data_IF_701833492406
#
_entry.id   IF_701833492406
#
_cell.length_a   1.000
_cell.length_b   1.000
_cell.length_c   1.000
_cell.angle_alpha   90.00
_cell.angle_beta   90.00
_cell.angle_gamma   90.00
#
_symmetry.space_group_name_H-M   'P 1'
#
loop_
_entity.id
_entity.type
_entity.pdbx_description
1 polymer ?
#
# COMPACT_ATOMS: atom_id res chain seq x y z
N UNK A 1 -22.87 -4.50 -12.58
CA UNK A 1 -23.22 -3.76 -10.98
C UNK A 1 -21.61 -4.00 -10.45
N UNK A 2 -21.61 -2.62 -9.82
CA UNK A 2 -19.91 -2.29 -9.47
C UNK A 2 -20.38 -1.52 -7.62
N UNK A 3 -19.07 -2.04 -7.06
CA UNK A 3 -18.97 -1.71 -5.56
C UNK A 3 -18.33 0.04 -5.83
N UNK A 4 -19.13 0.93 -5.00
CA UNK A 4 -18.19 2.19 -4.87
C UNK A 4 -18.31 2.00 -2.85
N UNK A 5 -17.14 3.11 -2.80
CA UNK A 5 -16.93 3.53 -1.14
C UNK A 5 -17.18 4.90 -1.15
N UNK A 6 -18.19 5.46 -0.15
CA UNK A 6 -18.43 6.50 0.39
C UNK A 6 -17.14 7.51 0.85
N UNK A 7 -17.45 8.63 1.01
CA UNK A 7 -16.23 8.96 1.95
C UNK A 7 -16.22 9.02 3.19
N UNK A 8 -17.50 8.71 3.60
CA UNK A 8 -17.95 8.18 5.26
C UNK A 8 -17.49 6.29 5.21
N UNK A 9 -16.95 6.00 4.19
CA UNK A 9 -16.12 4.60 4.14
C UNK A 9 -17.49 3.36 4.16
N UNK A 10 -18.78 4.18 3.43
CA UNK A 10 -19.95 2.74 3.20
C UNK A 10 -19.29 2.27 2.11
N UNK A 11 -19.54 0.88 1.87
CA UNK A 11 -19.60 -0.10 0.60
C UNK A 11 -20.82 -0.39 0.12
N UNK A 12 -20.88 0.25 -0.95
CA UNK A 12 -22.25 -0.31 -1.69
C UNK A 12 -22.13 -0.91 -2.67
N UNK A 13 -22.82 -2.34 -2.86
CA UNK A 13 -23.04 -3.12 -4.24
C UNK A 13 -24.15 -2.69 -4.83
N UNK A 14 -24.37 -2.33 -6.59
CA UNK A 14 -25.05 -1.96 -7.15
C UNK A 14 -25.66 -0.78 -6.97
N UNK A 15 -26.98 -0.75 -7.35
CA UNK A 15 -27.67 0.13 -7.45
C UNK A 15 -28.98 0.22 -6.34
N UNK A 16 -28.80 -0.85 -5.39
CA UNK A 16 -29.31 -1.13 -4.60
C UNK A 16 -28.95 -0.50 -3.06
N UNK A 17 -30.41 0.06 -2.41
CA UNK A 17 -29.92 1.39 -1.24
C UNK A 17 -29.88 0.37 -0.27
N UNK A 18 -29.54 -0.57 -0.10
CA UNK A 18 -29.08 -1.77 1.26
C UNK A 18 -27.48 -0.96 2.09
N UNK A 19 -27.42 -0.16 3.23
CA UNK A 19 -26.32 -0.22 3.65
C UNK A 19 -26.18 -1.10 4.71
N UNK A 20 -24.99 -2.07 3.85
CA UNK A 20 -24.65 -3.63 5.21
C UNK A 20 -23.68 -2.27 6.51
N UNK A 21 -24.58 -3.32 7.89
CA UNK A 21 -23.77 -2.57 9.03
C UNK A 21 -22.17 -2.94 9.05
N UNK A 22 -21.09 -2.58 9.24
CA UNK A 22 -19.97 -2.89 9.63
C UNK A 22 -20.34 -4.06 10.69
N UNK A 23 -20.34 -5.62 10.32
CA UNK A 23 -20.25 -6.25 11.33
C UNK A 23 -18.50 -6.29 11.95
N UNK A 24 -18.26 -6.51 12.88
CA UNK A 24 -17.02 -6.11 13.94
C UNK A 24 -16.19 -6.89 13.15
N UNK A 25 -15.12 -6.02 12.33
CA UNK A 25 -13.95 -6.91 11.78
C UNK A 25 -13.24 -7.41 12.26
N UNK A 26 -13.58 -9.10 11.97
CA UNK A 26 -12.61 -9.63 12.74
C UNK A 26 -11.07 -9.19 12.35
N UNK A 27 -10.06 -9.32 12.71
CA UNK A 27 -8.18 -9.14 12.59
C UNK A 27 -8.34 -10.08 11.34
N UNK A 28 -8.22 -9.73 10.21
CA UNK A 28 -7.32 -10.29 9.42
C UNK A 28 -5.85 -10.55 8.71
N UNK A 29 -5.63 -11.64 8.85
CA UNK A 29 -4.53 -12.74 8.71
C UNK A 29 -4.48 -13.09 7.41
N UNK A 30 -3.06 -12.91 7.03
CA UNK A 30 -2.36 -13.66 5.58
C UNK A 30 -0.92 -14.26 6.00
N UNK A 31 -1.06 -15.50 6.33
CA UNK A 31 0.34 -15.98 6.14
C UNK A 31 0.94 -16.36 4.40
N UNK A 32 1.96 -15.89 4.31
CA UNK A 32 3.05 -16.61 3.59
C UNK A 32 4.14 -17.18 3.59
N UNK A 33 5.04 -17.49 2.66
CA UNK A 33 6.15 -18.38 2.95
C UNK A 33 7.31 -17.52 3.22
N UNK A 34 6.71 -16.05 2.95
CA UNK A 34 7.88 -14.86 3.17
C UNK A 34 7.87 -14.11 3.46
N UNK A 35 6.18 -13.57 3.71
CA UNK A 35 6.21 -12.54 4.69
C UNK A 35 4.55 -13.07 5.65
N UNK A 36 4.26 -12.28 6.41
CA UNK A 36 2.76 -12.33 7.11
C UNK A 36 2.54 -10.67 7.18
N UNK A 37 0.79 -10.62 6.60
CA UNK A 37 0.29 -9.80 6.39
C UNK A 37 -0.70 -9.58 7.75
N UNK A 38 -0.96 -8.70 8.40
CA UNK A 38 -2.51 -8.59 9.73
C UNK A 38 -2.78 -7.30 9.35
N UNK A 39 -4.31 -7.26 9.42
CA UNK A 39 -4.60 -6.10 9.51
C UNK A 39 -5.60 -5.56 10.97
N UNK A 40 -5.50 -4.66 11.66
CA UNK A 40 -6.02 -4.24 12.51
C UNK A 40 -7.21 -3.40 12.57
N UNK A 41 -8.55 -4.06 12.98
CA UNK A 41 -9.56 -2.93 12.48
C UNK A 41 -10.00 -1.82 13.46
N UNK A 42 -9.01 -2.03 14.95
CA UNK A 42 -9.13 -0.77 15.68
C UNK A 42 -8.33 0.86 15.46
N UNK A 43 -7.16 -0.02 15.16
CA UNK A 43 -6.67 1.42 14.73
C UNK A 43 -6.45 1.42 12.72
N UNK A 44 -7.04 0.79 12.08
CA UNK A 44 -7.14 0.13 10.93
C UNK A 44 -6.03 0.34 9.80
N UNK A 45 -4.58 -0.32 10.63
CA UNK A 45 -3.55 -0.05 9.99
C UNK A 45 -3.06 -1.74 9.43
N UNK A 46 -2.56 -1.69 8.20
CA UNK A 46 -2.32 -3.15 7.97
C UNK A 46 -0.74 -3.35 8.14
N UNK A 47 -0.01 -4.09 9.10
CA UNK A 47 1.43 -4.55 9.65
C UNK A 47 1.82 -5.75 8.31
N UNK A 48 2.79 -5.31 7.76
CA UNK A 48 3.38 -6.27 7.37
C UNK A 48 5.23 -6.88 7.69
N UNK A 49 4.95 -8.59 8.19
CA UNK A 49 6.48 -8.59 8.71
C UNK A 49 7.40 -9.55 7.87
N UNK A 50 8.25 -8.82 7.48
CA UNK A 50 8.65 -10.45 6.36
C UNK A 50 9.47 -11.21 6.85
N UNK A 51 9.52 -12.72 6.60
CA UNK A 51 10.27 -13.60 7.06
C UNK A 51 11.81 -14.20 6.56
N UNK A 52 12.93 -13.69 6.68
CA UNK A 52 13.71 -13.89 6.48
C UNK A 52 14.38 -15.14 6.64
N UNK A 53 14.80 -15.72 5.56
CA UNK A 53 15.32 -17.13 5.17
C UNK A 53 16.40 -17.69 6.65
N UNK A 54 16.94 -16.84 7.06
CA UNK A 54 17.84 -16.97 8.54
C UNK A 54 17.45 -16.50 9.86
N UNK A 55 16.10 -16.05 9.74
CA UNK A 55 15.15 -15.48 10.94
C UNK A 55 15.88 -14.21 11.33
N UNK A 56 16.97 -13.51 10.73
CA UNK A 56 17.63 -12.15 10.68
C UNK A 56 17.32 -11.61 9.48
N UNK A 57 16.19 -10.09 10.14
CA UNK A 57 16.12 -8.88 8.56
C UNK A 57 17.61 -8.32 8.34
N UNK A 58 17.89 -7.75 7.42
CA UNK A 58 19.23 -6.94 7.71
C UNK A 58 19.28 -5.84 8.55
N UNK A 59 20.37 -5.74 9.14
CA UNK A 59 20.46 -4.82 9.85
C UNK A 59 20.74 -3.61 9.39
N UNK A 60 20.96 -3.58 8.06
CA UNK A 60 20.84 -1.99 7.59
C UNK A 60 20.67 -2.88 6.01
N UNK A 61 19.47 -2.37 5.27
CA UNK A 61 19.40 -2.21 4.09
C UNK A 61 20.32 -1.07 3.19
N UNK A 62 21.50 -2.20 2.72
CA UNK A 62 22.67 -1.29 2.33
C UNK A 62 21.95 -0.79 0.57
N UNK A 63 20.89 -0.33 0.59
CA UNK A 63 20.11 -0.06 -0.90
C UNK A 63 20.25 1.70 -0.88
N UNK A 64 21.08 2.25 -1.38
CA UNK A 64 21.76 3.88 -1.26
C UNK A 64 20.63 4.56 -1.90
N UNK A 65 19.76 4.00 -3.31
CA UNK A 65 19.08 4.61 -4.01
C UNK A 65 17.86 5.15 -2.87
N UNK A 66 16.79 5.95 -3.33
CA UNK A 66 16.09 6.26 -3.00
C UNK A 66 15.08 6.36 -3.82
N UNK A 67 15.26 6.52 -4.90
CA UNK A 67 14.43 6.68 -6.22
C UNK A 67 15.15 6.50 -7.88
N UNK A 68 14.36 5.46 -8.34
CA UNK A 68 14.48 5.33 -9.95
C UNK A 68 14.40 6.32 -10.73
N UNK A 69 15.20 7.12 -11.27
CA UNK A 69 14.14 8.09 -12.12
C UNK A 69 13.16 7.40 -13.50
N UNK A 70 12.36 8.05 -13.54
CA UNK A 70 11.01 7.26 -14.64
C UNK A 70 11.01 7.96 -15.56
N UNK A 71 11.04 7.16 -16.64
CA UNK A 71 10.92 7.29 -17.43
C UNK A 71 10.48 8.36 -18.49
N UNK A 72 10.57 9.41 -19.44
CA UNK A 72 9.96 11.01 -19.51
C UNK A 72 8.90 11.18 -19.48
N UNK A 73 8.25 9.77 -20.46
CA UNK A 73 7.06 9.77 -20.38
C UNK A 73 6.27 9.01 -19.32
N UNK A 74 6.49 8.81 -17.96
CA UNK A 74 6.10 8.57 -16.77
C UNK A 74 6.44 9.39 -15.86
N UNK A 75 7.19 10.12 -15.82
CA UNK A 75 7.54 11.54 -14.90
C UNK A 75 6.69 12.58 -14.13
N UNK A 76 5.90 12.43 -15.42
CA UNK A 76 4.47 13.31 -14.49
C UNK A 76 3.28 12.53 -13.74
N UNK A 77 3.22 11.23 -14.20
CA UNK A 77 1.92 10.50 -13.56
C UNK A 77 2.67 9.86 -12.29
N UNK A 78 3.83 9.26 -12.56
CA UNK A 78 4.60 9.22 -11.05
C UNK A 78 4.35 10.18 -9.74
N UNK A 79 4.83 11.51 -10.49
CA UNK A 79 4.41 12.37 -9.36
C UNK A 79 3.22 12.55 -8.73
N UNK A 80 2.61 12.24 -9.75
CA UNK A 80 0.93 12.61 -9.04
C UNK A 80 0.23 11.25 -8.55
N UNK A 81 0.46 10.10 -8.64
CA UNK A 81 0.62 8.78 -8.00
C UNK A 81 1.07 9.20 -6.57
N UNK A 82 2.49 9.39 -6.32
CA UNK A 82 3.05 9.63 -5.20
C UNK A 82 2.43 11.08 -4.06
N UNK A 83 2.08 12.10 -5.02
CA UNK A 83 0.96 13.18 -4.11
C UNK A 83 -0.31 12.67 -3.43
N UNK A 84 -0.67 12.01 -4.54
CA UNK A 84 -2.21 10.95 -4.41
C UNK A 84 -1.87 9.83 -3.17
N UNK A 85 -1.06 9.38 -2.93
CA UNK A 85 -0.46 8.26 -2.18
C UNK A 85 -0.20 9.15 -0.75
N UNK A 86 0.56 10.00 -0.36
CA UNK A 86 0.85 11.35 0.47
C UNK A 86 -0.58 11.35 0.93
N UNK A 87 -1.57 12.16 0.14
CA UNK A 87 -3.14 12.73 0.56
C UNK A 87 -3.59 12.08 1.12
N UNK A 88 -3.88 10.53 0.47
CA UNK A 88 -3.89 9.42 0.69
C UNK A 88 -3.83 8.96 2.53
N UNK A 89 -2.70 9.42 2.47
CA UNK A 89 -2.09 9.20 3.90
C UNK A 89 -1.58 7.31 3.82
N UNK A 90 -1.38 6.97 2.77
CA UNK A 90 -0.68 5.99 2.40
C UNK A 90 0.91 6.01 2.28
N UNK A 91 1.01 6.95 2.22
CA UNK A 91 2.37 7.44 2.49
C UNK A 91 2.63 8.28 3.23
N UNK A 92 3.63 8.40 4.34
CA UNK A 92 3.60 9.22 5.23
C UNK A 92 5.36 10.08 5.66
N UNK A 93 5.67 10.87 5.48
CA UNK A 93 6.87 11.36 5.82
C UNK A 93 8.01 10.56 7.10
N UNK A 94 9.10 9.94 6.80
CA UNK A 94 9.81 9.32 7.66
C UNK A 94 9.90 10.33 9.04
N UNK A 95 9.58 10.58 9.92
CA UNK A 95 9.96 10.96 11.31
C UNK A 95 11.26 10.27 11.99
N UNK A 96 11.84 10.74 11.63
CA UNK A 96 13.63 9.85 12.46
C UNK A 96 13.63 10.65 14.16
N UNK A 97 13.06 11.73 14.06
CA UNK A 97 12.93 11.95 15.43
C UNK A 97 11.97 10.82 16.45
N UNK A 98 11.10 10.49 15.74
CA UNK A 98 10.43 9.35 16.30
C UNK A 98 10.60 7.87 16.02
N UNK A 99 11.07 7.44 14.87
CA UNK A 99 11.94 5.76 14.69
C UNK A 99 13.39 6.36 14.59
N UNK A 100 14.37 7.19 14.61
CA UNK A 100 15.96 7.11 14.45
C UNK A 100 15.99 7.35 13.26
N UNK A 101 17.15 7.09 12.78
CA UNK A 101 17.96 7.27 11.60
C UNK A 101 17.31 6.49 10.46
N UNK A 102 16.95 6.19 9.51
CA UNK A 102 16.56 5.25 8.55
C UNK A 102 17.32 4.17 8.55
N UNK A 103 17.04 3.46 9.19
CA UNK A 103 17.54 1.82 8.51
C UNK A 103 17.80 1.23 7.33
N UNK A 104 17.25 1.75 6.49
CA UNK A 104 17.28 1.15 4.77
C UNK A 104 16.33 2.13 4.11
N UNK A 105 16.73 2.13 2.78
CA UNK A 105 15.95 2.77 1.91
C UNK A 105 14.89 1.83 1.07
N UNK A 106 14.13 1.91 0.74
CA UNK A 106 13.31 0.85 -0.23
C UNK A 106 13.19 1.98 -1.28
N UNK A 107 13.30 1.83 -2.56
CA UNK A 107 13.31 2.74 -3.82
C UNK A 107 12.39 2.63 -4.32
N UNK A 108 11.34 3.74 -4.58
CA UNK A 108 10.67 3.92 -5.39
C UNK A 108 11.43 3.87 -6.89
N UNK A 109 10.28 3.42 -7.61
CA UNK A 109 10.08 3.15 -9.16
C UNK A 109 9.03 3.14 -9.93
N UNK A 110 8.94 3.62 -11.44
CA UNK A 110 7.78 3.77 -11.86
C UNK A 110 8.02 3.04 -13.05
N UNK A 111 6.89 2.18 -12.98
CA UNK A 111 6.79 1.47 -14.58
C UNK A 111 5.67 1.65 -14.69
N UNK A 112 5.98 1.81 -16.48
CA UNK A 112 4.77 1.94 -17.42
C UNK A 112 4.02 0.47 -17.86
N UNK A 113 2.71 0.56 -17.10
CA UNK A 113 1.87 -0.17 -17.59
C UNK A 113 0.91 -0.41 -18.41
N UNK A 114 1.32 -0.89 -19.71
CA UNK A 114 0.65 -0.98 -21.21
C UNK A 114 -0.90 -0.94 -21.00
N UNK A 115 -1.19 -2.26 -20.06
CA UNK A 115 -2.53 -2.58 -20.05
C UNK A 115 -3.20 -2.76 -18.69
N UNK A 116 -2.72 -1.49 -17.65
CA UNK A 116 -3.38 -0.74 -16.92
C UNK A 116 -5.23 -0.21 -17.24
N UNK A 117 -6.02 -0.64 -17.28
CA UNK A 117 -7.11 -0.35 -17.59
C UNK A 117 -7.89 -0.79 -18.72
N UNK A 118 -6.93 -1.98 -18.89
CA UNK A 118 -7.70 -3.20 -20.20
C UNK A 118 -8.55 -3.77 -19.76
N UNK A 119 -10.22 -3.87 -20.09
CA UNK A 119 -10.82 -5.27 -19.14
C UNK A 119 -10.02 -6.63 -19.50
N UNK A 120 -10.30 -7.19 -18.64
CA UNK A 120 -10.03 -8.66 -18.67
C UNK A 120 -11.28 -9.42 -19.93
N UNK A 121 -10.49 -9.75 -20.90
CA UNK A 121 -11.80 -10.54 -21.75
C UNK A 121 -11.19 -12.07 -20.85
N UNK A 122 -12.18 -12.50 -20.34
CA UNK A 122 -12.80 -13.45 -20.29
C UNK A 122 -13.58 -14.62 -21.49
#
# INVERSE_FOLDING_TARGET
>A
GGVSISPRRRVRFGTKREEIGAAGVAGIKLEEKDFTLTFDPVVRCWTAAWRWSDGRGPDVLRNRVKEYVPAAGAKSAYREELRNWIENGWLVPYDEKKYGPAKGLIPLMAVVQRNKGKPMQT
#
